data_IF_623324371547
#
_entry.id   IF_623324371547
#
_cell.length_a   1.000
_cell.length_b   1.000
_cell.length_c   1.000
_cell.angle_alpha   90.00
_cell.angle_beta   90.00
_cell.angle_gamma   90.00
#
_symmetry.space_group_name_H-M   'P 1'
#
loop_
_entity.id
_entity.type
_entity.pdbx_description
1 polymer ?
#
# COMPACT_ATOMS: atom_id res chain seq x y z
N UNK A 1 0.13 19.16 -0.69
CA UNK A 1 1.13 18.36 -1.25
C UNK A 1 0.67 16.54 -1.39
N UNK A 2 0.45 16.13 -2.13
CA UNK A 2 -0.41 14.47 -2.13
C UNK A 2 0.94 13.72 -2.19
N UNK A 3 1.45 12.56 -1.33
CA UNK A 3 2.38 11.43 -0.88
C UNK A 3 1.35 10.38 -1.27
N UNK A 4 2.30 9.50 -2.51
CA UNK A 4 1.43 8.28 -3.12
C UNK A 4 2.58 7.60 -1.89
N UNK A 5 2.36 6.38 -1.09
CA UNK A 5 2.72 5.14 -0.64
C UNK A 5 2.14 4.22 -1.17
N UNK A 6 3.54 3.62 -1.48
CA UNK A 6 3.25 2.14 -2.90
C UNK A 6 3.76 0.64 -1.98
N UNK A 7 3.17 -0.03 -1.68
CA UNK A 7 2.90 -1.52 -0.87
C UNK A 7 3.49 -2.24 -2.17
N UNK A 8 4.37 -3.25 -2.04
CA UNK A 8 4.42 -4.43 -3.08
C UNK A 8 4.68 -5.84 -2.16
N UNK A 9 3.11 -6.41 -2.58
CA UNK A 9 2.94 -7.55 -1.72
C UNK A 9 2.47 -8.46 -2.44
N UNK A 10 3.16 -10.18 -1.61
CA UNK A 10 2.66 -11.15 -2.30
C UNK A 10 3.19 -12.58 -0.99
N UNK A 11 2.01 -13.10 -0.93
CA UNK A 11 1.43 -13.98 -0.22
C UNK A 11 2.21 -13.54 1.12
N UNK A 12 0.90 -12.56 1.62
CA UNK A 12 1.55 -11.59 2.67
C UNK A 12 0.78 -11.25 4.08
N UNK A 13 -0.24 -12.48 3.99
CA UNK A 13 -1.21 -12.46 5.08
C UNK A 13 -1.05 -11.51 5.76
N UNK A 14 0.15 -12.57 6.84
CA UNK A 14 0.61 -12.87 8.36
C UNK A 14 0.54 -11.00 8.90
N UNK A 15 1.40 -10.32 7.52
CA UNK A 15 1.74 -9.18 8.02
C UNK A 15 0.94 -8.02 7.40
N UNK A 16 0.23 -8.46 6.02
CA UNK A 16 0.15 -7.26 5.71
C UNK A 16 -0.94 -5.94 6.03
N UNK A 17 -1.98 -6.55 7.34
CA UNK A 17 -2.50 -5.96 7.68
C UNK A 17 -1.99 -5.22 8.71
N UNK A 18 -1.07 -5.53 9.62
CA UNK A 18 -0.18 -4.09 10.34
C UNK A 18 0.38 -3.02 9.09
N UNK A 19 1.08 -3.46 8.46
CA UNK A 19 1.17 -2.25 6.72
C UNK A 19 0.17 -1.16 6.91
N UNK A 20 -0.93 -2.38 6.28
CA UNK A 20 -2.10 -1.18 5.70
C UNK A 20 -2.83 -0.18 7.32
N UNK A 21 -2.60 -0.53 8.33
CA UNK A 21 -3.08 -0.27 9.66
C UNK A 21 -2.33 1.01 9.71
N UNK A 22 -0.80 1.22 9.46
CA UNK A 22 0.15 1.39 10.13
C UNK A 22 -0.20 2.40 8.80
N UNK A 23 -0.84 2.47 7.58
CA UNK A 23 -0.71 3.75 6.65
C UNK A 23 -1.92 4.60 6.83
N UNK A 24 -3.09 4.11 7.34
CA UNK A 24 -4.56 4.16 7.75
C UNK A 24 -4.37 5.10 9.09
N UNK A 25 -3.30 5.02 9.87
CA UNK A 25 -3.57 5.77 11.07
C UNK A 25 -2.69 6.83 10.94
N UNK A 26 -2.00 7.01 9.82
CA UNK A 26 -1.12 8.71 9.33
C UNK A 26 -2.19 9.66 9.54
N UNK A 27 -1.48 10.87 10.82
CA UNK A 27 -2.17 11.85 10.38
C UNK A 27 -2.21 13.18 9.34
N UNK A 28 -1.30 12.93 8.27
CA UNK A 28 -1.53 13.32 6.82
C UNK A 28 -2.33 12.96 6.66
N UNK A 29 -3.44 13.70 6.12
CA UNK A 29 -4.58 13.55 5.03
C UNK A 29 -4.57 13.58 3.45
N UNK A 30 -3.53 13.97 3.35
CA UNK A 30 -3.37 14.22 1.82
C UNK A 30 -2.66 12.77 0.95
N UNK A 31 -2.99 11.80 1.37
CA UNK A 31 -2.30 10.54 1.17
C UNK A 31 -2.81 9.29 0.01
N UNK A 32 -2.14 9.36 -1.27
CA UNK A 32 -2.53 8.26 -1.86
C UNK A 32 -2.34 6.52 -1.41
N UNK A 33 -2.91 5.78 -1.09
CA UNK A 33 -2.09 4.52 -1.14
C UNK A 33 -2.52 3.53 -2.06
N UNK A 34 -1.58 3.03 -2.92
CA UNK A 34 -1.15 1.82 -3.81
C UNK A 34 -0.99 0.78 -3.23
N UNK A 35 -1.37 -0.48 -3.48
CA UNK A 35 -1.17 -1.89 -3.11
C UNK A 35 -1.05 -2.60 -4.39
N UNK A 36 0.46 -3.14 -4.48
CA UNK A 36 0.41 -3.79 -5.88
C UNK A 36 0.66 -5.61 -5.24
N UNK A 37 -0.26 -5.96 -5.34
CA UNK A 37 -0.61 -7.32 -5.35
C UNK A 37 0.04 -8.45 -6.63
N UNK A 38 1.16 -9.30 -6.51
CA UNK A 38 1.55 -10.22 -7.21
C UNK A 38 0.89 -11.11 -7.02
N UNK A 39 -0.52 -11.44 -7.70
CA UNK A 39 -1.43 -12.77 -7.64
C UNK A 39 -1.14 -13.37 -6.27
N UNK A 40 -1.66 -12.63 -5.20
CA UNK A 40 -1.43 -13.87 -4.05
C UNK A 40 -2.25 -14.60 -3.54
N UNK A 41 -2.16 -16.27 -2.85
CA UNK A 41 -3.21 -16.89 -2.72
C UNK A 41 -3.62 -17.31 -1.37
N UNK A 42 -3.07 -16.75 -0.54
CA UNK A 42 -2.66 -16.97 1.04
C UNK A 42 -4.27 -16.03 1.76
N UNK A 43 -4.96 -15.38 0.72
CA UNK A 43 -5.88 -14.43 1.43
C UNK A 43 -5.63 -12.95 1.82
N UNK A 44 -4.33 -12.55 0.67
CA UNK A 44 -3.88 -10.90 0.98
C UNK A 44 -4.54 -10.19 0.52
N UNK A 45 -5.52 -10.78 -0.69
CA UNK A 45 -6.50 -9.62 -1.28
C UNK A 45 -7.76 -10.02 -0.49
N UNK A 46 -8.15 -10.91 0.52
CA UNK A 46 -9.21 -10.68 0.92
C UNK A 46 -9.00 -9.30 1.89
N UNK A 47 -7.99 -8.78 2.41
CA UNK A 47 -7.60 -8.03 3.46
C UNK A 47 -7.49 -6.81 2.69
N UNK A 48 -7.05 -6.59 1.44
CA UNK A 48 -7.17 -5.58 1.03
C UNK A 48 -8.73 -4.89 0.64
N UNK A 49 -9.75 -5.59 -0.39
CA UNK A 49 -10.95 -5.78 -0.08
C UNK A 49 -11.50 -5.04 1.37
N UNK A 50 -11.41 -5.64 2.55
CA UNK A 50 -11.68 -5.48 3.46
C UNK A 50 -11.15 -3.84 4.13
N UNK A 51 -10.15 -3.45 3.73
CA UNK A 51 -9.44 -2.19 4.21
C UNK A 51 -9.52 -0.79 2.79
N UNK A 52 -9.66 -1.50 1.72
CA UNK A 52 -10.10 -0.16 0.88
C UNK A 52 -11.20 0.93 1.12
N UNK A 53 -12.71 0.42 1.83
CA UNK A 53 -13.66 1.20 2.00
C UNK A 53 -12.98 2.68 3.12
N UNK A 54 -12.31 1.47 3.66
CA UNK A 54 -11.70 2.48 5.15
C UNK A 54 -10.89 3.41 4.97
N UNK A 55 -10.36 3.17 3.46
CA UNK A 55 -9.04 4.58 3.14
C UNK A 55 -10.64 6.05 2.38
N UNK A 56 -11.58 5.61 2.18
CA UNK A 56 -12.53 7.07 1.69
C UNK A 56 -11.97 7.52 0.38
N UNK A 57 -12.02 6.48 -0.29
CA UNK A 57 -11.34 6.53 -1.83
C UNK A 57 -9.86 6.60 -1.90
N UNK A 58 -9.17 6.61 -1.03
CA UNK A 58 -7.90 7.20 -1.56
C UNK A 58 -6.93 6.00 -1.31
N UNK A 59 -7.08 4.47 -1.17
CA UNK A 59 -6.33 3.52 -1.80
C UNK A 59 -7.18 2.77 -3.07
N UNK A 60 -5.60 2.48 -3.70
CA UNK A 60 -6.20 1.79 -5.01
C UNK A 60 -5.28 0.50 -4.77
N UNK A 61 -5.83 -0.75 -5.46
CA UNK A 61 -5.04 -2.12 -5.42
C UNK A 61 -5.28 -2.95 -6.58
N UNK A 62 -3.94 -3.57 -7.27
CA UNK A 62 -4.47 -4.12 -7.91
C UNK A 62 -3.96 -5.46 -7.84
N UNK A 63 -4.19 -6.75 -8.07
CA UNK A 63 -3.75 -8.23 -7.62
C UNK A 63 -3.53 -9.17 -9.17
N UNK A 64 -2.16 -9.26 -9.50
CA UNK A 64 -1.81 -9.37 -10.88
C UNK A 64 -0.60 -10.38 -10.94
N UNK A 65 -0.55 -11.55 -12.14
CA UNK A 65 1.42 -12.09 -11.35
C UNK A 65 2.24 -10.99 -12.34
N UNK A 66 3.47 -10.60 -11.43
CA UNK A 66 4.67 -9.85 -11.63
C UNK A 66 5.58 -10.05 -12.13
N UNK A 67 6.62 -9.66 -12.51
CA UNK A 67 8.22 -10.03 -12.84
C UNK A 67 9.23 -9.63 -11.84
N UNK A 68 8.37 -9.95 -10.52
CA UNK A 68 9.34 -9.48 -9.31
C UNK A 68 8.64 -8.07 -8.76
N UNK A 69 9.81 -7.80 -7.28
CA UNK A 69 10.19 -6.55 -6.77
C UNK A 69 9.80 -5.13 -8.19
N UNK A 70 10.89 -5.23 -8.97
CA UNK A 70 10.98 -4.06 -9.78
C UNK A 70 10.01 -3.84 -10.66
N UNK A 71 9.45 -5.01 -11.24
CA UNK A 71 8.20 -4.92 -11.99
C UNK A 71 6.52 -4.41 -11.13
N UNK A 72 6.43 -4.52 -9.88
CA UNK A 72 5.28 -4.12 -9.03
C UNK A 72 5.80 -2.97 -8.58
N UNK A 73 7.05 -2.64 -8.56
CA UNK A 73 7.06 -1.34 -7.95
C UNK A 73 6.75 0.10 -9.18
N UNK A 74 7.22 -0.78 -10.82
CA UNK A 74 7.10 0.13 -11.49
C UNK A 74 5.38 0.17 -11.96
N UNK A 75 4.68 -0.96 -12.20
CA UNK A 75 3.27 -0.59 -11.95
C UNK A 75 2.35 0.43 -10.30
N UNK A 76 3.46 0.10 -9.73
CA UNK A 76 2.97 1.36 -8.20
C UNK A 76 2.93 2.79 -9.10
N UNK A 77 4.33 3.04 -9.72
CA UNK A 77 4.75 3.87 -10.01
C UNK A 77 4.03 4.72 -10.76
N UNK A 78 3.42 3.99 -12.06
CA UNK A 78 2.70 4.52 -13.04
C UNK A 78 1.12 4.30 -12.84
N UNK A 79 0.83 4.09 -11.29
CA UNK A 79 -0.59 4.43 -11.03
C UNK A 79 -0.13 5.80 -10.21
N UNK A 80 0.43 6.47 -9.78
CA UNK A 80 1.03 7.03 -8.42
C UNK A 80 0.24 8.43 -9.23
N UNK A 81 -0.54 9.54 -8.38
CA UNK A 81 -0.64 10.67 -8.83
C UNK A 81 0.00 11.93 -7.61
N UNK A 82 0.32 11.41 -6.82
CA UNK A 82 1.29 12.49 -5.96
C UNK A 82 2.63 12.65 -5.95
N UNK A 83 3.01 13.96 -5.74
CA UNK A 83 4.09 14.50 -5.93
C UNK A 83 5.20 13.88 -5.50
N UNK A 84 4.93 13.13 -4.51
CA UNK A 84 5.99 12.73 -3.81
C UNK A 84 5.41 11.23 -3.56
N UNK A 85 7.13 9.90 -3.56
CA UNK A 85 6.78 8.57 -3.61
C UNK A 85 7.47 8.12 -2.44
N UNK A 86 6.47 7.35 -1.74
CA UNK A 86 7.39 6.61 -0.63
C UNK A 86 7.17 5.08 -0.99
N UNK A 87 7.91 4.09 -0.39
CA UNK A 87 7.68 2.61 -0.60
C UNK A 87 7.38 1.74 0.64
N UNK A 88 6.63 1.01 1.12
CA UNK A 88 6.60 0.42 2.33
C UNK A 88 6.37 -1.26 1.97
N UNK A 89 6.90 -2.03 2.40
CA UNK A 89 6.90 -3.25 1.97
C UNK A 89 6.17 -3.75 3.03
N UNK A 90 5.58 -4.98 2.64
CA UNK A 90 4.20 -5.78 2.96
C UNK A 90 4.72 -5.85 4.80
N UNK A 91 5.69 -6.30 4.90
CA UNK A 91 6.17 -6.90 6.03
C UNK A 91 6.60 -5.57 6.83
N UNK A 92 6.70 -4.26 6.24
CA UNK A 92 6.53 -2.84 7.17
C UNK A 92 5.41 -2.13 7.23
N UNK A 93 5.82 -1.38 8.47
CA UNK A 93 5.23 -0.53 8.81
C UNK A 93 5.25 0.36 9.69
N UNK A 94 4.79 1.71 9.65
CA UNK A 94 5.17 2.98 10.23
C UNK A 94 4.72 2.76 12.03
N UNK A 95 5.74 3.03 12.61
CA UNK A 95 6.10 3.40 14.54
C UNK A 95 5.11 4.06 14.80
N UNK A 96 4.92 5.29 14.51
CA UNK A 96 4.17 6.55 14.50
C UNK A 96 3.03 7.29 13.49
N UNK A 97 2.02 7.51 13.58
CA UNK A 97 1.21 8.38 13.28
C UNK A 97 1.55 9.33 12.34
N UNK A 98 2.49 9.71 12.67
CA UNK A 98 3.08 11.35 12.73
C UNK A 98 4.28 11.05 11.26
N UNK A 99 4.74 9.54 11.69
CA UNK A 99 5.85 9.19 10.34
C UNK A 99 5.75 10.11 8.92
N UNK A 100 4.87 9.97 8.47
CA UNK A 100 4.65 10.73 6.92
C UNK A 100 4.44 11.96 7.11
N UNK A 101 4.55 12.79 8.53
CA UNK A 101 4.13 14.14 8.49
C UNK A 101 5.67 15.11 8.48
N UNK A 102 5.12 15.93 7.76
CA UNK A 102 6.68 16.69 7.46
C UNK A 102 6.35 18.53 8.19
#
# INVERSE_FOLDING_TARGET
MKITIITVSYNSAETIRDTIESVLRQTYADIEYIVIDGASTDGSTDILREYEPKFGGRMRWISEPDGGLYDAMNKGIAMANGEYLGFLNSDDFYTSSRSIEV
#
